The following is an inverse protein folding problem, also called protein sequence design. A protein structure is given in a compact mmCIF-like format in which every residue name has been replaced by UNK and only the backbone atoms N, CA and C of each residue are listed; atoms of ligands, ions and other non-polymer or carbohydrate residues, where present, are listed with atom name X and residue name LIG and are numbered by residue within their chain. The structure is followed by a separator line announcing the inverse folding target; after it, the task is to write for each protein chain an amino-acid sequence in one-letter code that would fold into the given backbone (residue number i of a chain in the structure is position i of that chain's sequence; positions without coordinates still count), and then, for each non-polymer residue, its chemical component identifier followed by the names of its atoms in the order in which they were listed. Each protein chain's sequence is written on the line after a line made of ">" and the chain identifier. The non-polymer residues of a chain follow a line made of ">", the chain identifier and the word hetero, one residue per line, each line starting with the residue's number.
data_IF_781999736522
#
_entry.id   IF_781999736522
#
_cell.length_a   1.000
_cell.length_b   1.000
_cell.length_c   1.000
_cell.angle_alpha   90.00
_cell.angle_beta   90.00
_cell.angle_gamma   90.00
#
_symmetry.space_group_name_H-M   'P 1'
#
loop_
_entity.id
_entity.type
_entity.pdbx_description
1 polymer ?
#
# COMPACT_ATOMS: atom_id res chain seq x y z
N UNK A 1 -14.21 -7.63 -1.20
CA UNK A 1 -13.24 -7.78 -0.40
C UNK A 1 -12.17 -6.14 -0.38
N UNK A 2 -12.23 -5.69 -1.10
CA UNK A 2 -11.34 -4.11 -1.22
C UNK A 2 -12.59 -2.86 -0.53
N UNK A 3 -14.37 -3.53 -0.74
CA UNK A 3 -14.86 -2.51 0.28
C UNK A 3 -14.41 -2.63 1.93
N UNK A 4 -14.32 -4.16 2.06
CA UNK A 4 -13.72 -4.64 3.35
C UNK A 4 -12.43 -3.86 3.55
N UNK A 5 -11.70 -3.89 2.70
CA UNK A 5 -10.14 -3.33 3.33
C UNK A 5 -10.15 -1.58 3.24
N UNK A 6 -10.89 -1.27 2.47
CA UNK A 6 -11.42 -0.08 2.76
C UNK A 6 -11.92 0.41 3.68
N UNK A 7 -12.77 0.63 4.32
CA UNK A 7 -13.73 0.42 5.58
C UNK A 7 -12.69 -0.01 6.56
N UNK A 8 -12.28 -1.14 7.33
CA UNK A 8 -10.97 -1.59 7.62
C UNK A 8 -10.73 -0.25 8.21
N UNK A 9 -9.41 0.04 6.94
CA UNK A 9 -9.11 0.91 7.42
C UNK A 9 -9.37 2.88 7.65
N UNK A 10 -10.24 2.79 7.02
CA UNK A 10 -10.98 3.77 7.86
C UNK A 10 -11.05 3.85 9.10
N UNK A 11 -12.23 2.72 9.59
CA UNK A 11 -12.33 2.85 10.99
C UNK A 11 -11.28 2.84 11.83
N UNK A 12 -10.08 2.19 11.02
CA UNK A 12 -8.34 2.14 11.82
C UNK A 12 -8.37 3.38 12.33
N UNK A 13 -8.26 3.99 11.19
CA UNK A 13 -7.70 5.54 10.63
C UNK A 13 -8.63 6.63 12.16
N UNK A 14 -9.91 6.39 11.88
CA UNK A 14 -10.93 6.93 13.07
C UNK A 14 -10.39 6.77 14.33
N UNK A 15 -10.40 5.90 14.76
CA UNK A 15 -10.16 4.96 16.01
C UNK A 15 -8.74 5.41 16.77
N UNK A 16 -7.78 5.42 15.85
CA UNK A 16 -6.44 6.16 15.87
C UNK A 16 -6.60 7.47 16.37
N UNK A 17 -7.40 8.72 15.31
CA UNK A 17 -7.62 9.81 15.76
C UNK A 17 -8.54 9.94 16.82
N UNK A 18 -9.15 9.24 17.17
CA UNK A 18 -10.52 9.21 18.48
C UNK A 18 -9.66 9.37 19.97
N UNK A 19 -8.28 8.53 19.68
CA UNK A 19 -7.31 8.25 20.77
C UNK A 19 -6.68 9.10 21.04
N UNK A 20 -6.24 9.67 19.83
CA UNK A 20 -4.65 10.56 20.16
C UNK A 20 -5.40 12.02 20.69
N UNK A 21 -6.61 12.60 20.32
CA UNK A 21 -7.19 13.54 20.80
C UNK A 21 -7.89 13.43 22.27
N UNK A 22 -8.51 12.10 22.17
CA UNK A 22 -8.92 11.68 23.85
C UNK A 22 -7.48 12.01 24.83
N UNK A 23 -6.45 11.21 24.70
CA UNK A 23 -5.13 11.70 25.34
C UNK A 23 -4.84 13.04 25.30
N UNK A 24 -4.93 13.50 24.21
CA UNK A 24 -4.54 15.57 24.35
C UNK A 24 -5.56 16.39 25.30
N UNK A 25 -6.81 15.57 24.85
CA UNK A 25 -7.80 16.42 26.07
C UNK A 25 -8.21 16.45 27.09
N UNK A 26 -7.15 14.81 27.48
CA UNK A 26 -7.26 14.76 29.06
C UNK A 26 -5.53 15.12 29.39
N UNK A 27 -4.94 15.58 28.16
CA UNK A 27 -3.66 15.78 29.27
C UNK A 27 -3.60 17.50 29.39
N UNK A 28 -4.83 17.67 28.44
CA UNK A 28 -4.53 19.67 28.83
C UNK A 28 -5.94 19.97 29.74
N UNK A 29 -6.38 18.87 30.56
CA UNK A 29 -7.27 18.92 31.59
C UNK A 29 -6.56 18.43 32.71
N UNK A 30 -5.73 17.85 32.75
CA UNK A 30 -5.22 17.21 34.31
C UNK A 30 -4.61 18.48 34.49
N UNK A 31 -4.45 18.47 35.71
CA UNK A 31 -3.71 20.33 36.42
C UNK A 31 -2.49 19.50 36.57
N UNK A 32 -1.46 20.63 36.33
CA UNK A 32 -0.01 20.56 36.43
C UNK A 32 0.71 20.18 37.65
N UNK A 33 0.86 18.35 37.80
CA UNK A 33 1.70 18.58 38.70
C UNK A 33 2.90 17.43 38.23
N UNK A 34 3.40 17.44 36.83
CA UNK A 34 4.53 16.78 36.24
C UNK A 34 4.64 17.49 35.10
N UNK A 35 5.42 18.51 34.84
CA UNK A 35 5.93 19.00 33.81
C UNK A 35 6.50 18.27 32.72
N UNK A 36 5.79 17.02 32.62
CA UNK A 36 5.81 15.73 31.55
C UNK A 36 4.98 16.05 29.88
N UNK A 37 5.89 16.17 29.62
CA UNK A 37 5.55 16.20 27.54
C UNK A 37 5.01 14.79 27.51
N UNK A 38 3.51 14.80 26.71
CA UNK A 38 2.88 13.47 26.12
C UNK A 38 3.79 12.47 25.33
N UNK A 39 5.05 13.29 24.53
CA UNK A 39 6.16 12.67 24.34
C UNK A 39 7.25 13.06 24.80
N UNK A 40 8.74 12.26 24.79
CA UNK A 40 9.46 12.64 25.47
C UNK A 40 10.77 13.11 24.26
N UNK A 41 10.62 15.24 24.42
CA UNK A 41 11.07 15.32 23.27
C UNK A 41 11.82 16.48 23.74
N UNK A 42 12.88 16.67 23.38
CA UNK A 42 14.31 17.62 23.75
C UNK A 42 13.97 18.79 23.28
N UNK A 43 13.50 19.87 23.84
CA UNK A 43 13.14 21.42 23.29
C UNK A 43 14.59 22.21 23.66
N UNK A 44 14.81 22.92 22.40
CA UNK A 44 15.75 24.46 22.87
C UNK A 44 14.80 25.42 23.89
N UNK A 45 14.18 25.29 24.28
CA UNK A 45 13.31 26.51 25.18
C UNK A 45 12.55 25.71 26.59
N UNK A 46 12.81 26.95 26.98
CA UNK A 46 12.11 26.80 28.63
C UNK A 46 10.35 26.59 28.53
N UNK A 47 9.95 24.97 29.05
CA UNK A 47 8.23 24.85 28.55
C UNK A 47 7.70 24.82 30.21
N UNK A 48 8.56 25.44 31.09
CA UNK A 48 7.74 25.57 32.53
C UNK A 48 6.41 26.28 32.66
N UNK A 49 6.63 27.40 32.12
CA UNK A 49 5.15 28.49 31.85
C UNK A 49 3.90 27.68 31.21
N UNK A 50 2.93 27.95 32.40
CA UNK A 50 1.72 26.83 31.62
C UNK A 50 1.59 27.69 30.28
N UNK A 51 1.28 28.31 29.93
CA UNK A 51 1.32 28.82 28.53
C UNK A 51 2.37 28.13 27.38
N UNK A 52 3.61 28.03 27.70
CA UNK A 52 4.11 27.53 26.71
C UNK A 52 4.05 25.83 26.53
N UNK A 53 3.71 25.42 27.75
CA UNK A 53 3.38 24.13 28.19
C UNK A 53 2.73 23.39 27.11
N UNK A 54 1.38 24.44 27.40
CA UNK A 54 -0.48 24.03 26.13
C UNK A 54 0.19 23.95 25.05
N UNK A 55 0.99 25.51 24.48
CA UNK A 55 1.28 25.51 23.19
C UNK A 55 2.73 24.10 22.92
N UNK A 56 3.01 23.97 23.34
CA UNK A 56 3.87 22.51 23.07
C UNK A 56 3.18 21.08 23.20
N UNK A 57 2.52 21.32 23.87
CA UNK A 57 1.12 19.64 23.81
C UNK A 57 0.74 20.04 22.44
N UNK A 58 0.11 21.11 22.25
CA UNK A 58 -1.20 20.96 20.84
C UNK A 58 0.12 21.30 19.36
N UNK A 59 1.41 21.64 19.55
CA UNK A 59 2.59 21.50 18.95
C UNK A 59 2.51 20.25 18.29
N UNK A 60 3.04 19.00 19.31
CA UNK A 60 3.01 17.63 19.76
C UNK A 60 2.10 17.11 18.95
N UNK A 61 0.72 17.13 19.50
CA UNK A 61 -0.36 17.14 18.85
C UNK A 61 -0.59 17.01 17.17
N UNK A 62 -0.69 18.56 16.93
CA UNK A 62 -0.50 18.37 15.38
C UNK A 62 0.39 17.48 14.42
N UNK A 63 1.79 17.65 15.05
CA UNK A 63 3.39 16.65 14.57
C UNK A 63 2.46 15.34 14.23
N UNK A 64 2.21 14.80 15.39
CA UNK A 64 1.77 13.23 15.63
C UNK A 64 0.21 13.25 14.57
N UNK A 65 -0.15 13.86 14.27
CA UNK A 65 -1.76 14.22 13.97
C UNK A 65 -1.26 14.09 12.12
N UNK A 66 -0.41 14.93 11.74
CA UNK A 66 0.07 14.96 10.22
C UNK A 66 1.15 13.97 10.09
N UNK A 67 1.59 12.91 10.58
CA UNK A 67 2.67 11.96 10.88
C UNK A 67 1.42 10.85 10.58
N UNK A 68 0.09 10.80 11.20
CA UNK A 68 -0.54 9.84 11.32
C UNK A 68 -0.91 10.10 10.39
N UNK A 69 -1.79 10.84 9.79
CA UNK A 69 -2.60 10.78 8.12
C UNK A 69 -1.68 10.59 6.74
N UNK A 70 -0.03 10.94 6.94
CA UNK A 70 0.70 10.82 5.82
C UNK A 70 0.55 9.57 5.86
N UNK A 71 1.16 8.36 7.08
CA UNK A 71 0.86 7.17 7.03
C UNK A 71 -0.19 6.59 6.70
N UNK A 72 -1.12 6.75 7.00
CA UNK A 72 -2.53 6.18 6.53
C UNK A 72 -2.55 6.44 4.97
N UNK A 73 -2.47 7.88 4.80
CA UNK A 73 -2.50 7.90 3.08
C UNK A 73 -0.77 7.12 2.53
N UNK A 74 -0.37 6.46 3.02
CA UNK A 74 0.70 5.53 1.87
C UNK A 74 0.08 4.10 2.26
N UNK A 75 -0.44 4.01 3.18
CA UNK A 75 -1.58 2.57 3.77
C UNK A 75 -2.54 2.45 2.85
N UNK A 76 -3.08 3.28 2.45
CA UNK A 76 -3.95 3.52 0.93
C UNK A 76 -3.48 3.79 -0.21
N UNK A 77 -2.54 4.17 -0.42
CA UNK A 77 -2.39 4.85 -1.96
C UNK A 77 -1.56 3.55 -2.68
N UNK A 78 -0.71 2.70 -1.98
CA UNK A 78 0.14 1.67 -1.90
C UNK A 78 -0.62 0.36 -2.25
N UNK A 79 -1.73 0.00 -1.33
CA UNK A 79 -2.64 -1.07 -2.56
C UNK A 79 -3.85 -0.76 -3.52
N UNK A 80 -3.47 0.78 -3.47
CA UNK A 80 -4.62 1.53 -4.03
C UNK A 80 -4.15 1.19 -5.89
N UNK A 81 -3.00 1.61 -5.57
CA UNK A 81 -1.99 1.91 -7.03
C UNK A 81 -1.57 0.10 -7.53
N UNK A 82 -1.29 -0.74 -6.74
CA UNK A 82 -1.38 -1.96 -7.08
C UNK A 82 -2.34 -2.37 -7.62
N UNK A 83 -3.66 -1.95 -7.02
CA UNK A 83 -4.91 -2.67 -7.64
C UNK A 83 -5.42 -1.84 -8.98
N UNK A 84 -4.61 -0.87 -8.83
CA UNK A 84 -4.71 0.03 -10.27
C UNK A 84 -4.03 -1.06 -11.55
N UNK A 85 -3.20 -1.34 -10.92
CA UNK A 85 -1.47 -1.81 -12.26
C UNK A 85 -2.41 -2.94 -12.08
N UNK A 86 -2.86 -3.85 -11.59
CA UNK A 86 -3.78 -5.36 -11.93
C UNK A 86 -4.52 -4.76 -12.96
N UNK A 87 -5.66 -3.73 -12.46
CA UNK A 87 -6.81 -3.82 -13.66
C UNK A 87 -5.93 -3.13 -15.15
N UNK A 88 -5.18 -2.54 -15.41
CA UNK A 88 -4.55 -2.47 -16.10
C UNK A 88 -3.86 -3.02 -17.25
N UNK A 89 -3.25 -4.13 -16.28
CA UNK A 89 -2.98 -5.34 -17.09
C UNK A 89 -3.76 -5.88 -17.77
N UNK A 90 -4.99 -6.25 -16.65
CA UNK A 90 -6.38 -7.31 -17.11
C UNK A 90 -6.22 -7.01 -18.25
N UNK A 91 -7.06 -5.40 -18.52
CA UNK A 91 -7.85 -4.68 -19.35
C UNK A 91 -6.71 -4.84 -20.35
N UNK A 92 -5.96 -4.84 -20.63
CA UNK A 92 -4.36 -5.03 -21.83
C UNK A 92 -4.42 -6.25 -22.13
N UNK A 93 -4.06 -7.34 -21.11
CA UNK A 93 -4.78 -8.52 -21.52
C UNK A 93 -6.14 -9.23 -22.26
N UNK A 94 -7.13 -8.32 -22.01
CA UNK A 94 -8.35 -8.94 -22.65
C UNK A 94 -8.04 -8.20 -24.13
N UNK A 95 -7.99 -7.11 -23.79
CA UNK A 95 -7.51 -6.79 -25.73
C UNK A 95 -6.95 -7.31 -26.35
N UNK A 96 -5.56 -7.86 -25.79
CA UNK A 96 -5.14 -8.58 -26.51
C UNK A 96 -5.45 -10.06 -26.98
N UNK A 97 -6.11 -10.68 -26.13
CA UNK A 97 -6.40 -12.00 -26.28
C UNK A 97 -7.93 -11.75 -27.72
N UNK A 98 -8.45 -10.67 -27.18
CA UNK A 98 -9.46 -10.26 -28.74
C UNK A 98 -8.72 -10.39 -30.16
N UNK A 99 -7.66 -9.65 -30.00
CA UNK A 99 -6.45 -9.15 -31.17
C UNK A 99 -6.27 -11.10 -31.97
N UNK A 100 -5.75 -11.81 -30.57
CA UNK A 100 -5.29 -13.39 -31.54
C UNK A 100 -6.56 -13.76 -31.65
N UNK A 101 -7.82 -14.06 -31.01
CA UNK A 101 -8.81 -14.61 -31.47
C UNK A 101 -9.57 -14.29 -33.16
N UNK A 102 -9.87 -12.80 -33.42
CA UNK A 102 -9.94 -12.20 -34.59
C UNK A 102 -8.98 -13.06 -35.77
N UNK A 103 -7.60 -12.91 -34.94
CA UNK A 103 -6.29 -13.36 -36.22
C UNK A 103 -6.54 -14.87 -36.15
N UNK A 104 -6.75 -15.85 -35.43
CA UNK A 104 -7.15 -17.04 -35.78
C UNK A 104 -8.14 -17.20 -37.16
N UNK A 105 -9.26 -16.76 -36.42
CA UNK A 105 -10.54 -17.10 -37.32
C UNK A 105 -10.05 -15.90 -38.40
N UNK A 106 -9.29 -15.26 -38.77
CA UNK A 106 -9.09 -14.60 -40.28
C UNK A 106 -7.97 -15.91 -40.75
N UNK A 107 -7.00 -16.42 -40.52
CA UNK A 107 -6.62 -17.51 -41.18
C UNK A 107 -7.12 -18.48 -41.42
N UNK A 108 -8.43 -19.18 -40.47
CA UNK A 108 -9.41 -20.03 -40.62
C UNK A 108 -10.41 -19.96 -42.66
N UNK A 109 -10.51 -18.53 -42.48
CA UNK A 109 -11.41 -18.12 -43.58
C UNK A 109 -10.73 -18.17 -45.17
N UNK A 110 -9.88 -18.99 -45.27
CA UNK A 110 -8.86 -18.30 -46.62
C UNK A 110 -9.30 -17.95 -47.92
N UNK A 111 -9.93 -16.86 -47.50
CA UNK A 111 -10.69 -16.28 -49.30
C UNK A 111 -9.89 -15.04 -49.03
N UNK A 112 -9.26 -14.41 -49.99
CA UNK A 112 -8.59 -13.70 -51.00
C UNK A 112 -7.35 -12.88 -50.40
N UNK A 113 -6.37 -13.25 -51.72
CA UNK A 113 -5.12 -12.53 -51.77
C UNK A 113 -3.95 -12.54 -50.64
N UNK A 114 -3.13 -13.35 -51.28
CA UNK A 114 -1.62 -13.45 -50.09
C UNK A 114 -1.15 -12.48 -49.74
N UNK A 115 -0.86 -11.54 -50.70
CA UNK A 115 -0.06 -10.06 -50.15
C UNK A 115 -0.31 -8.85 -49.58
N UNK A 116 -1.80 -8.99 -49.44
CA UNK A 116 -2.47 -7.79 -48.89
C UNK A 116 -2.73 -8.35 -47.55
N UNK A 117 -3.03 -9.91 -47.05
CA UNK A 117 -2.67 -10.45 -45.83
C UNK A 117 -1.65 -10.31 -45.02
N UNK A 118 -0.09 -10.14 -46.09
CA UNK A 118 0.78 -10.71 -45.18
C UNK A 118 1.43 -9.00 -44.97
N UNK A 119 0.66 -8.15 -45.44
CA UNK A 119 0.85 -7.11 -45.02
C UNK A 119 0.29 -6.13 -43.36
N UNK A 120 -1.18 -6.85 -43.60
CA UNK A 120 -2.21 -6.55 -42.24
C UNK A 120 -1.63 -7.81 -41.18
N UNK A 121 -1.23 -8.64 -41.36
CA UNK A 121 0.10 -10.16 -40.48
C UNK A 121 1.01 -9.39 -39.69
N UNK A 122 2.04 -8.60 -40.67
CA UNK A 122 2.58 -7.88 -40.04
C UNK A 122 2.55 -6.68 -39.36
N UNK A 123 1.91 -5.56 -39.63
CA UNK A 123 1.48 -4.60 -39.23
C UNK A 123 0.55 -5.42 -37.95
N UNK A 124 -0.26 -5.88 -37.74
CA UNK A 124 -0.95 -6.54 -36.46
C UNK A 124 0.55 -7.51 -35.40
N UNK A 125 1.53 -7.68 -35.74
CA UNK A 125 2.15 -8.63 -34.94
C UNK A 125 3.69 -7.55 -34.46
N UNK A 126 3.62 -6.28 -35.65
CA UNK A 126 4.24 -4.96 -35.04
C UNK A 126 3.60 -4.71 -34.53
N UNK A 127 2.16 -3.91 -34.54
CA UNK A 127 1.01 -3.62 -32.73
C UNK A 127 1.24 -4.36 -31.40
N UNK A 128 1.77 -5.54 -32.12
CA UNK A 128 1.37 -6.50 -30.87
C UNK A 128 2.70 -6.44 -30.05
N UNK A 129 3.95 -6.67 -31.03
CA UNK A 129 5.11 -6.30 -30.48
C UNK A 129 5.27 -4.83 -29.55
N UNK A 130 4.55 -4.13 -29.85
CA UNK A 130 5.04 -2.44 -29.53
C UNK A 130 3.99 -2.63 -28.24
N UNK A 131 2.85 -3.57 -28.02
CA UNK A 131 1.93 -3.37 -27.06
C UNK A 131 2.99 -4.36 -25.97
N UNK A 132 3.57 -5.13 -26.14
CA UNK A 132 4.05 -6.26 -25.79
C UNK A 132 5.51 -5.57 -24.89
N UNK A 133 5.89 -5.00 -25.66
CA UNK A 133 7.20 -4.33 -25.26
C UNK A 133 6.68 -2.61 -24.01
N UNK A 134 5.47 -2.55 -24.15
CA UNK A 134 4.52 -1.42 -23.63
C UNK A 134 4.24 -1.90 -22.19
N UNK A 135 4.10 -3.17 -22.35
CA UNK A 135 3.47 -4.35 -20.96
C UNK A 135 5.04 -4.49 -19.76
N UNK A 136 6.10 -4.62 -20.91
CA UNK A 136 7.58 -4.64 -20.35
C UNK A 136 7.94 -3.60 -19.63
N UNK A 137 7.82 -2.40 -20.10
CA UNK A 137 8.44 -1.31 -19.47
C UNK A 137 7.82 -0.53 -18.27
N UNK A 138 6.48 -0.65 -18.38
CA UNK A 138 5.41 -0.85 -17.26
C UNK A 138 5.90 -1.55 -16.54
N UNK A 139 6.10 -2.49 -16.21
CA UNK A 139 6.54 -3.93 -15.51
C UNK A 139 7.47 -3.27 -14.64
N UNK A 140 8.74 -2.91 -15.16
CA UNK A 140 9.99 -2.65 -15.13
C UNK A 140 10.36 -1.38 -14.47
N UNK A 141 9.38 -0.47 -14.62
CA UNK A 141 9.39 1.03 -13.77
C UNK A 141 8.23 0.54 -12.64
N UNK A 142 7.45 -0.23 -12.53
CA UNK A 142 6.70 -0.63 -11.54
C UNK A 142 7.40 -1.12 -10.08
N UNK A 143 8.04 -2.25 -10.99
CA UNK A 143 9.31 -3.19 -10.53
C UNK A 143 10.35 -2.25 -9.50
N UNK A 144 10.49 -1.47 -10.21
CA UNK A 144 11.89 -0.40 -9.38
C UNK A 144 11.43 0.63 -8.45
N UNK A 145 9.91 0.75 -8.92
CA UNK A 145 9.94 1.76 -7.79
C UNK A 145 9.25 1.16 -6.47
N UNK A 146 8.26 0.37 -6.64
CA UNK A 146 7.58 -0.18 -5.97
C UNK A 146 8.58 -1.05 -4.82
N UNK A 147 9.78 -1.94 -5.26
CA UNK A 147 10.67 -3.13 -4.45
C UNK A 147 11.09 -1.66 -3.38
N UNK A 148 11.36 -1.03 -3.75
CA UNK A 148 12.30 0.14 -2.73
C UNK A 148 10.97 0.47 -1.84
N UNK A 149 9.99 0.80 -2.60
CA UNK A 149 8.82 1.19 -0.94
C UNK A 149 8.81 0.23 -0.31
N UNK A 150 8.22 -1.01 -0.84
CA UNK A 150 8.01 -2.17 -0.35
C UNK A 150 9.23 -2.49 1.07
N UNK A 151 10.68 -2.34 0.71
CA UNK A 151 11.58 -2.88 1.40
C UNK A 151 11.79 -1.91 2.41
N UNK A 152 11.61 -0.53 2.26
CA UNK A 152 11.11 0.36 3.25
C UNK A 152 10.48 0.50 4.15
N UNK A 153 8.92 -0.01 3.87
CA UNK A 153 7.80 -0.24 4.10
C UNK A 153 8.25 -1.57 5.10
N UNK A 154 8.11 -2.01 5.12
CA UNK A 154 8.48 -3.71 5.91
C UNK A 154 10.14 -3.74 6.92
N UNK A 155 10.66 -2.93 6.25
CA UNK A 155 11.47 -3.09 7.21
C UNK A 155 11.47 -1.93 9.00
N UNK A 156 10.63 -0.68 8.59
CA UNK A 156 10.07 0.16 9.78
C UNK A 156 9.25 -0.83 10.07
N UNK A 157 8.10 -1.62 9.90
CA UNK A 157 7.42 -2.28 10.57
C UNK A 157 7.38 -3.01 11.20
N UNK A 158 8.55 -3.69 10.70
CA UNK A 158 8.99 -4.86 11.79
C UNK A 158 9.42 -4.28 12.48
N UNK A 159 10.55 -3.27 12.62
CA UNK A 159 11.17 -2.55 13.75
C UNK A 159 10.01 -2.27 14.88
N UNK A 160 9.15 -1.48 14.16
CA UNK A 160 8.03 -1.29 14.91
C UNK A 160 7.47 -2.02 15.99
N UNK A 161 6.85 -3.28 14.84
CA UNK A 161 6.29 -4.43 15.82
C UNK A 161 7.18 -4.90 16.81
N UNK A 162 8.58 -5.14 16.63
CA UNK A 162 9.47 -5.72 17.47
C UNK A 162 9.35 -4.89 19.02
N UNK A 163 9.39 -3.39 18.93
CA UNK A 163 9.61 -2.42 19.86
C UNK A 163 8.25 -2.41 20.44
N UNK A 164 7.18 -2.58 19.48
CA UNK A 164 5.54 -2.66 20.43
C UNK A 164 5.16 -4.34 20.93
N UNK A 165 5.78 -5.14 20.85
CA UNK A 165 6.05 -6.67 21.37
C UNK A 165 6.91 -6.72 22.62
N UNK A 166 7.90 -6.09 22.27
CA UNK A 166 8.99 -5.52 23.28
C UNK A 166 8.64 -5.26 24.63
N UNK A 167 7.72 -4.21 24.49
CA UNK A 167 6.90 -3.44 25.18
C UNK A 167 6.01 -3.95 25.87
N UNK A 168 5.20 -4.35 25.22
CA UNK A 168 4.16 -5.26 25.42
C UNK A 168 4.42 -6.78 26.68
N UNK A 169 5.53 -7.30 26.15
CA UNK A 169 6.23 -8.34 26.85
C UNK A 169 6.35 -8.10 28.64
N UNK A 170 6.47 -6.46 28.58
CA UNK A 170 6.92 -6.11 30.12
C UNK A 170 5.79 -5.59 30.68
N UNK A 171 4.42 -4.90 29.99
CA UNK A 171 3.04 -4.58 30.49
C UNK A 171 2.26 -5.40 31.32
N UNK A 172 1.79 -5.36 32.66
CA UNK A 172 0.75 -5.86 33.35
C UNK A 172 -0.06 -6.42 32.19
N UNK A 173 -0.82 -7.58 31.92
CA UNK A 173 -2.04 -8.12 31.35
C UNK A 173 -3.08 -7.20 32.08
N UNK A 174 -3.87 -7.08 30.77
CA UNK A 174 -5.29 -6.29 31.28
C UNK A 174 -5.55 -4.95 31.09
N UNK A 175 -4.08 -4.76 31.57
CA UNK A 175 -4.19 -2.89 31.72
C UNK A 175 -4.82 -2.33 30.29
N UNK A 176 -5.58 -1.20 30.71
CA UNK A 176 -5.49 -0.04 28.88
C UNK A 176 -4.19 0.27 28.40
N UNK A 177 -3.22 0.02 28.65
CA UNK A 177 -1.85 0.30 28.06
C UNK A 177 -1.86 -0.73 27.28
N UNK A 178 -1.88 -2.24 27.82
CA UNK A 178 -1.57 -3.05 27.22
C UNK A 178 -2.80 -3.53 26.15
N UNK A 179 -4.19 -3.13 26.15
CA UNK A 179 -5.10 -3.18 25.29
C UNK A 179 -4.56 -2.52 23.97
N UNK A 180 -4.60 -1.11 24.04
CA UNK A 180 -4.09 -0.39 23.69
C UNK A 180 -3.08 -0.85 22.44
N UNK A 181 -1.77 -0.84 23.17
CA UNK A 181 -0.50 -1.55 22.18
C UNK A 181 -0.94 -2.99 21.59
N UNK A 182 -1.79 -3.93 21.84
CA UNK A 182 -2.65 -5.03 21.69
C UNK A 182 -3.00 -5.28 19.94
N UNK A 183 -4.17 -3.88 20.41
CA UNK A 183 -4.72 -4.15 19.17
C UNK A 183 -4.40 -3.00 17.90
N UNK A 184 -3.10 -2.46 18.48
CA UNK A 184 -1.99 -1.87 17.70
C UNK A 184 -1.25 -2.60 16.76
N UNK A 185 -0.72 -3.51 17.48
CA UNK A 185 -0.15 -4.97 17.52
C UNK A 185 -0.85 -5.72 15.87
N UNK A 186 -2.53 -6.26 16.42
CA UNK A 186 -3.03 -6.77 15.50
C UNK A 186 -3.57 -5.87 14.43
N UNK A 187 -3.83 -4.89 14.61
CA UNK A 187 -3.97 -4.09 13.60
C UNK A 187 -2.79 -4.12 12.38
N UNK A 188 -1.50 -3.38 12.93
CA UNK A 188 -0.83 -3.23 12.14
C UNK A 188 -0.20 -4.65 11.14
N UNK A 189 -0.08 -5.56 12.25
CA UNK A 189 -0.34 -7.27 10.85
C UNK A 189 -1.38 -6.93 9.85
N UNK A 190 -2.00 -6.61 10.47
CA UNK A 190 -2.99 -6.93 9.59
C UNK A 190 -3.01 -5.76 7.73
N UNK A 191 -2.47 -4.93 8.36
CA UNK A 191 -2.24 -3.89 6.71
C UNK A 191 -0.97 -4.44 6.36
N UNK A 192 0.22 -5.04 6.68
CA UNK A 192 1.03 -6.19 6.59
C UNK A 192 0.85 -6.77 5.66
N UNK A 193 -0.24 -7.98 5.92
CA UNK A 193 -0.99 -8.82 4.95
C UNK A 193 -1.75 -8.33 4.23
N UNK A 194 -2.28 -7.02 4.28
CA UNK A 194 -3.09 -7.01 3.12
C UNK A 194 -2.10 -6.44 1.82
N UNK A 195 -1.01 -5.75 1.82
CA UNK A 195 0.27 -5.22 1.70
C UNK A 195 0.82 -6.12 1.13
N UNK A 196 1.35 -7.65 1.88
CA UNK A 196 1.45 -8.84 0.81
C UNK A 196 0.58 -9.34 -0.05
N UNK A 197 -0.72 -9.60 0.54
CA UNK A 197 -2.16 -9.56 -0.28
C UNK A 197 -2.30 -8.98 -1.83
N UNK A 198 -2.28 -7.88 -1.69
CA UNK A 198 -2.18 -6.95 -3.11
C UNK A 198 -0.51 -6.97 -3.83
N UNK A 199 0.32 -7.03 -3.28
CA UNK A 199 1.48 -7.27 -3.85
C UNK A 199 1.75 -8.80 -4.40
N UNK A 200 1.04 -9.82 -3.88
CA UNK A 200 1.11 -10.72 -4.87
C UNK A 200 0.01 -11.37 -5.70
N UNK A 201 -0.87 -9.99 -5.80
CA UNK A 201 -2.08 -10.36 -6.83
C UNK A 201 -0.86 -9.57 -7.87
N UNK A 202 -0.46 -8.86 -7.97
CA UNK A 202 0.18 -8.36 -9.25
C UNK A 202 0.97 -9.20 -9.54
N UNK A 203 2.11 -9.74 -8.77
CA UNK A 203 3.34 -10.90 -9.15
C UNK A 203 2.14 -11.99 -9.43
N UNK A 204 1.02 -12.30 -9.37
CA UNK A 204 0.54 -13.50 -10.65
C UNK A 204 -0.19 -13.49 -11.75
N UNK A 205 -0.54 -11.41 -11.39
CA UNK A 205 -1.15 -11.45 -12.84
C UNK A 205 0.25 -11.07 -13.71
N UNK A 206 0.74 -10.98 -13.47
CA UNK A 206 2.79 -10.74 -14.22
C UNK A 206 3.36 -11.70 -14.61
N UNK A 207 3.14 -12.71 -13.74
CA UNK A 207 4.45 -14.04 -13.35
C UNK A 207 3.75 -15.65 -14.30
N UNK A 208 1.82 -15.74 -13.30
CA UNK A 208 1.69 -17.10 -14.15
C UNK A 208 1.32 -16.72 -15.96
N UNK A 209 1.40 -15.98 -16.36
CA UNK A 209 1.24 -15.39 -18.19
C UNK A 209 2.66 -15.48 -18.77
N UNK A 210 3.69 -15.28 -17.81
CA UNK A 210 4.95 -15.47 -18.70
C UNK A 210 4.99 -16.94 -19.32
N UNK A 211 4.64 -17.94 -18.22
CA UNK A 211 4.48 -19.54 -18.20
C UNK A 211 2.99 -19.57 -19.10
N UNK A 212 2.18 -19.40 -19.47
CA UNK A 212 1.23 -19.22 -20.23
C UNK A 212 1.23 -18.90 -22.16
N UNK A 213 2.50 -18.44 -22.08
CA UNK A 213 2.97 -18.64 -23.12
C UNK A 213 3.32 -19.85 -23.51
N UNK A 214 2.69 -20.57 -24.39
CA UNK A 214 2.72 -22.48 -24.36
C UNK A 214 4.10 -21.74 -25.12
N UNK A 215 5.14 -22.95 -24.52
CA UNK A 215 6.34 -23.16 -25.07
C UNK A 215 5.90 -23.39 -26.32
N UNK A 216 6.42 -23.03 -27.53
CA UNK A 216 5.76 -23.18 -28.74
C UNK A 216 6.99 -24.11 -29.22
N UNK A 217 6.78 -25.66 -29.20
CA UNK A 217 7.62 -26.17 -30.46
C UNK A 217 6.87 -25.16 -32.06
N UNK A 218 8.49 -24.97 -32.50
CA UNK A 218 9.03 -25.05 -33.87
C UNK A 218 10.46 -25.08 -33.56
#
# INVERSE_FOLDING_TARGET
>A
MKLIFKSNMIAQSALFEMSASGVTVSRMNVDQSSNSLPFNTYLPYNYSTPVIHRFTILAQYFIVFIAGHIQAGFDTLFPGIMMQICAKLAILKHRFRIVVIILGKMHETRTFSSKYYENVDKKLINDWIESHNAILSLYDNIESVFSKVIFVQYFMSALSLCITVYFISQMRIFTMEFIGNFVFLIASTTEIFALCFSANQVTLEVCIRQFTIPNGTI
#
